data_IF_023620745700
#
_entry.id   IF_023620745700
#
_cell.length_a   1.000
_cell.length_b   1.000
_cell.length_c   1.000
_cell.angle_alpha   90.00
_cell.angle_beta   90.00
_cell.angle_gamma   90.00
#
_symmetry.space_group_name_H-M   'P 1'
#
loop_
_entity.id
_entity.type
_entity.pdbx_description
1 polymer ?
#
# COMPACT_ATOMS: atom_id res chain seq x y z
N UNK A 1 34.56 2.78 -8.66
CA UNK A 1 33.34 2.90 -8.20
C UNK A 1 32.59 1.49 -8.23
N UNK A 2 32.22 0.76 -6.62
CA UNK A 2 31.44 -0.22 -6.64
C UNK A 2 30.48 -0.39 -7.51
N UNK A 3 29.92 -1.12 -8.80
CA UNK A 3 28.78 -0.75 -9.57
C UNK A 3 27.51 -1.18 -8.56
N UNK A 4 26.54 -0.43 -9.17
CA UNK A 4 25.12 -1.03 -8.44
C UNK A 4 24.74 -1.89 -8.39
N UNK A 5 24.67 -3.23 -7.60
CA UNK A 5 23.99 -4.69 -8.04
C UNK A 5 22.77 -5.00 -9.17
N UNK A 6 22.33 -4.13 -8.75
CA UNK A 6 20.86 -4.01 -9.38
C UNK A 6 20.72 -2.11 -10.47
N UNK A 7 20.51 -1.94 -11.34
CA UNK A 7 20.66 -0.64 -12.51
C UNK A 7 19.42 -0.16 -11.95
N UNK A 8 19.34 1.06 -12.43
CA UNK A 8 17.98 1.46 -12.23
C UNK A 8 16.96 1.11 -12.90
N UNK A 9 17.04 0.98 -14.62
CA UNK A 9 15.88 0.30 -15.00
C UNK A 9 14.80 -1.01 -14.11
N UNK A 10 15.68 -1.65 -13.37
CA UNK A 10 15.63 -2.76 -12.73
C UNK A 10 15.50 -2.60 -11.17
N UNK A 11 15.29 -1.48 -10.86
CA UNK A 11 14.66 -1.25 -9.84
C UNK A 11 13.72 0.04 -9.45
N UNK A 12 12.69 -0.83 -8.70
CA UNK A 12 11.26 0.82 -8.56
C UNK A 12 11.00 0.54 -7.10
N UNK A 13 10.51 1.48 -6.86
CA UNK A 13 9.77 1.95 -5.58
C UNK A 13 8.45 1.97 -5.67
N UNK A 14 7.96 1.28 -5.22
CA UNK A 14 6.26 0.59 -4.93
C UNK A 14 5.71 1.11 -3.51
N UNK A 15 5.04 1.84 -3.31
CA UNK A 15 3.73 2.16 -2.64
C UNK A 15 2.48 1.47 -2.35
N UNK A 16 2.07 0.75 -1.19
CA UNK A 16 1.55 0.59 -0.41
C UNK A 16 0.33 1.40 0.02
N UNK A 17 -0.95 1.56 -0.64
CA UNK A 17 -1.94 2.90 0.50
C UNK A 17 -3.28 2.17 0.59
N UNK A 18 -3.94 2.14 1.60
CA UNK A 18 -5.01 1.54 1.76
C UNK A 18 -5.63 2.54 2.94
N UNK A 19 -6.89 2.50 3.03
CA UNK A 19 -8.18 2.63 4.23
C UNK A 19 -7.51 1.37 5.17
N UNK A 20 -7.45 1.81 6.40
CA UNK A 20 -7.02 1.58 7.96
C UNK A 20 -8.56 0.09 7.75
N UNK A 21 -7.84 -0.96 7.75
CA UNK A 21 -8.45 -2.89 7.69
C UNK A 21 -8.88 -2.84 6.48
N UNK A 22 -8.52 -2.30 5.26
CA UNK A 22 -8.30 -2.63 3.99
C UNK A 22 -7.32 -4.19 3.66
N UNK A 23 -6.47 -4.15 4.62
CA UNK A 23 -5.76 -5.16 4.51
C UNK A 23 -4.52 -4.86 3.77
N UNK A 24 -3.90 -4.00 4.35
CA UNK A 24 -2.90 -3.35 3.62
C UNK A 24 -1.59 -4.00 3.92
N UNK A 25 -1.07 -4.13 5.30
CA UNK A 25 -0.11 -5.42 6.10
C UNK A 25 -0.23 -6.57 5.49
N UNK A 26 -1.48 -6.98 5.40
CA UNK A 26 -1.40 -8.64 4.89
C UNK A 26 -1.29 -8.36 3.24
N UNK A 27 -1.61 -7.66 2.41
CA UNK A 27 -1.42 -8.06 1.20
C UNK A 27 0.27 -7.46 0.90
N UNK A 28 0.95 -6.92 2.10
CA UNK A 28 2.59 -6.76 1.39
C UNK A 28 3.25 -7.55 1.98
N UNK A 29 2.73 -8.49 3.75
CA UNK A 29 3.20 -9.57 3.86
C UNK A 29 3.07 -10.86 2.63
N UNK A 30 2.14 -10.90 1.81
CA UNK A 30 2.03 -11.78 1.16
C UNK A 30 2.63 -12.22 0.07
N UNK A 31 3.25 -10.55 -0.71
CA UNK A 31 4.11 -10.17 -1.60
C UNK A 31 5.36 -10.54 -1.21
N UNK A 32 6.01 -10.23 0.53
CA UNK A 32 7.48 -10.87 0.79
C UNK A 32 7.22 -12.02 0.91
N UNK A 33 6.35 -12.95 0.83
CA UNK A 33 6.06 -14.37 0.88
C UNK A 33 6.38 -14.98 -0.29
N UNK A 34 5.68 -14.44 -1.17
CA UNK A 34 5.92 -15.12 -2.71
C UNK A 34 6.90 -14.52 -2.93
N UNK A 35 7.78 -13.89 -2.82
CA UNK A 35 9.04 -13.66 -3.36
C UNK A 35 9.81 -14.18 -2.74
N UNK A 36 9.45 -14.42 -1.74
CA UNK A 36 10.92 -15.15 -1.13
C UNK A 36 11.62 -14.92 0.23
N UNK A 37 11.55 -13.36 0.42
CA UNK A 37 12.04 -12.95 1.48
C UNK A 37 11.47 -13.22 2.69
N UNK A 38 10.16 -13.57 3.28
CA UNK A 38 9.90 -13.90 4.07
C UNK A 38 9.75 -15.73 4.02
N UNK A 39 9.98 -16.51 5.16
CA UNK A 39 9.08 -17.82 4.85
C UNK A 39 7.71 -18.38 5.85
N UNK A 40 7.74 -17.49 6.83
CA UNK A 40 6.49 -17.64 7.02
C UNK A 40 5.41 -16.16 7.21
N UNK A 41 4.34 -16.33 6.53
CA UNK A 41 2.97 -15.42 6.70
C UNK A 41 3.11 -14.70 7.68
N UNK A 42 3.15 -13.70 8.28
CA UNK A 42 3.05 -12.76 9.41
C UNK A 42 1.22 -12.18 9.15
N UNK A 43 0.80 -12.05 10.17
CA UNK A 43 -0.94 -11.83 10.49
C UNK A 43 -0.60 -10.31 11.33
N UNK A 44 -1.62 -9.30 11.43
CA UNK A 44 -1.10 -8.48 12.07
C UNK A 44 -2.17 -8.87 13.36
N UNK A 45 -2.84 -9.86 13.39
CA UNK A 45 -3.74 -10.27 14.48
C UNK A 45 -2.80 -10.87 15.37
N UNK A 46 -1.53 -11.71 15.19
CA UNK A 46 -0.75 -12.50 15.77
C UNK A 46 0.34 -11.83 15.89
N UNK A 47 0.71 -10.27 15.83
CA UNK A 47 1.71 -9.70 16.03
C UNK A 47 3.30 -9.99 15.13
N UNK A 48 2.88 -10.69 14.25
CA UNK A 48 4.22 -11.49 14.11
C UNK A 48 4.67 -11.00 12.05
N UNK A 49 3.86 -9.73 11.87
CA UNK A 49 3.97 -8.85 10.68
C UNK A 49 5.15 -8.52 10.60
N UNK A 50 6.17 -8.77 9.54
CA UNK A 50 7.49 -8.14 9.06
C UNK A 50 7.29 -6.52 9.06
N UNK A 51 6.66 -5.91 8.88
CA UNK A 51 6.33 -4.90 8.39
C UNK A 51 5.90 -3.58 9.99
N UNK A 52 5.30 -4.04 10.71
CA UNK A 52 5.02 -3.77 11.65
C UNK A 52 5.87 -3.79 13.51
N UNK A 53 7.12 -3.41 12.52
CA UNK A 53 8.14 -3.14 14.19
C UNK A 53 8.02 -2.48 15.10
N UNK A 54 7.22 -1.29 15.24
CA UNK A 54 6.88 -0.97 16.81
C UNK A 54 5.93 -1.01 17.26
N UNK A 55 5.93 -1.53 18.54
CA UNK A 55 4.80 -2.21 19.41
C UNK A 55 3.46 -0.93 19.16
N UNK A 56 3.73 -0.22 18.86
CA UNK A 56 2.50 0.81 19.05
C UNK A 56 1.52 0.57 17.85
N UNK A 57 2.14 0.16 16.59
CA UNK A 57 1.89 -0.53 15.26
C UNK A 57 1.21 -1.53 15.23
N UNK A 58 1.89 -2.82 15.91
CA UNK A 58 0.77 -4.19 16.46
C UNK A 58 -0.49 -3.80 17.41
N UNK A 59 -0.20 -3.47 18.50
CA UNK A 59 -1.05 -3.29 19.22
C UNK A 59 -2.34 -2.48 18.66
N UNK A 60 -1.94 -1.40 17.77
CA UNK A 60 -3.73 -0.75 16.73
C UNK A 60 -3.37 -1.55 15.72
N UNK A 61 -2.78 -2.67 14.98
CA UNK A 61 -3.07 -2.78 13.93
C UNK A 61 -3.28 -1.94 12.70
N UNK A 62 -2.16 -0.57 12.99
CA UNK A 62 -2.07 0.20 11.82
C UNK A 62 -0.68 1.13 11.94
N UNK A 63 -0.55 1.36 10.21
CA UNK A 63 0.96 1.88 9.77
C UNK A 63 1.10 2.97 10.38
N UNK A 64 2.44 3.55 11.49
CA UNK A 64 2.50 4.76 11.80
C UNK A 64 3.51 5.38 11.21
N UNK A 65 4.48 4.79 10.83
CA UNK A 65 5.55 5.71 10.35
C UNK A 65 5.60 4.61 8.38
N UNK A 66 6.45 5.39 7.68
CA UNK A 66 5.92 4.64 6.57
C UNK A 66 7.75 3.51 6.47
N UNK A 67 7.64 2.31 6.72
CA UNK A 67 8.63 1.31 6.41
C UNK A 67 9.02 1.00 5.14
N UNK A 68 10.51 0.69 5.00
CA UNK A 68 10.77 0.24 3.94
C UNK A 68 11.20 -1.24 3.48
N UNK A 69 10.75 -2.11 2.64
CA UNK A 69 11.32 -3.63 2.70
C UNK A 69 12.07 -3.87 1.32
N UNK A 70 13.00 -3.95 0.44
CA UNK A 70 13.17 -4.94 -0.55
C UNK A 70 13.11 -6.22 -0.84
N UNK A 71 12.39 -6.95 -1.77
CA UNK A 71 12.31 -7.82 -2.29
C UNK A 71 12.96 -7.80 -3.68
N UNK A 72 12.89 -9.14 -4.42
CA UNK A 72 13.60 -9.47 -5.87
C UNK A 72 12.23 -10.41 -6.37
N UNK A 73 12.04 -9.71 -7.82
CA UNK A 73 10.89 -10.87 -7.95
C UNK A 73 11.36 -10.48 -9.81
N UNK A 74 11.69 -11.65 -10.39
CA UNK A 74 12.59 -11.45 -11.94
C UNK A 74 13.26 -10.77 -12.43
N UNK A 75 14.45 -11.26 -11.56
CA UNK A 75 15.47 -10.02 -11.72
C UNK A 75 15.48 -8.18 -11.63
N UNK A 76 14.30 -7.96 -10.94
CA UNK A 76 14.25 -6.77 -10.72
C UNK A 76 14.03 -6.77 -9.23
N UNK A 77 14.86 -5.15 -8.87
CA UNK A 77 14.62 -4.94 -7.12
C UNK A 77 13.48 -4.53 -7.22
N UNK A 78 12.78 -4.73 -5.96
CA UNK A 78 11.45 -3.84 -5.67
C UNK A 78 11.53 -3.65 -4.14
N UNK A 79 11.32 -2.08 -4.27
CA UNK A 79 11.39 -1.78 -2.80
C UNK A 79 9.92 -1.24 -2.27
N UNK A 80 9.56 -2.09 -1.52
CA UNK A 80 7.80 -1.60 -1.00
C UNK A 80 7.81 -0.63 0.19
N UNK A 81 7.43 0.32 0.02
CA UNK A 81 7.32 1.59 1.13
C UNK A 81 5.82 1.32 1.33
N UNK A 82 6.03 0.83 2.57
CA UNK A 82 4.40 0.98 3.68
C UNK A 82 4.25 2.22 3.65
N UNK A 83 2.85 2.96 3.16
CA UNK A 83 2.83 4.06 3.63
C UNK A 83 1.54 4.49 4.80
N UNK A 84 1.43 4.99 5.46
CA UNK A 84 0.58 5.45 6.97
C UNK A 84 -1.13 5.62 5.74
N UNK A 85 -1.99 4.52 6.12
CA UNK A 85 -3.51 4.81 6.25
C UNK A 85 -4.39 5.74 6.71
N UNK A 86 -3.50 6.61 7.85
CA UNK A 86 -4.57 7.34 8.67
C UNK A 86 -4.27 8.94 8.47
N UNK A 87 -4.99 9.56 8.36
CA UNK A 87 -5.64 11.21 7.67
C UNK A 87 -4.00 11.65 8.47
N UNK A 88 -3.85 11.39 9.98
CA UNK A 88 -3.25 12.12 10.72
C UNK A 88 -1.81 12.41 10.65
N UNK A 89 -0.87 11.27 9.43
CA UNK A 89 0.16 11.31 9.16
C UNK A 89 0.36 11.77 7.47
N UNK A 90 0.06 12.73 7.42
CA UNK A 90 -0.57 13.54 6.01
C UNK A 90 1.07 13.52 5.88
N UNK A 91 2.00 13.91 6.76
CA UNK A 91 3.47 14.46 6.10
C UNK A 91 4.50 13.31 5.91
N UNK A 92 4.50 12.24 6.48
CA UNK A 92 4.82 10.81 6.28
C UNK A 92 4.31 10.57 4.57
N UNK A 93 2.80 9.87 4.64
CA UNK A 93 2.74 10.16 3.47
C UNK A 93 2.95 10.66 2.29
N UNK A 94 3.06 12.31 1.92
CA UNK A 94 3.49 13.03 1.02
C UNK A 94 5.27 12.78 0.80
N UNK A 95 5.97 12.07 2.12
CA UNK A 95 7.07 12.22 1.80
C UNK A 95 7.29 10.87 0.91
N UNK A 96 6.80 9.74 1.66
CA UNK A 96 6.71 8.74 0.83
C UNK A 96 6.49 8.70 -0.64
N UNK A 97 5.28 9.17 -0.92
CA UNK A 97 4.48 9.69 -2.51
C UNK A 97 5.70 10.40 -3.42
N UNK A 98 7.18 11.24 -2.91
CA UNK A 98 7.63 11.90 -3.64
C UNK A 98 9.22 10.96 -4.49
N UNK A 99 9.18 10.00 -3.95
CA UNK A 99 10.08 8.75 -3.98
C UNK A 99 9.25 7.60 -4.82
N UNK A 100 8.15 7.65 -5.06
CA UNK A 100 7.68 6.14 -5.58
C UNK A 100 7.57 6.49 -7.22
N UNK A 101 7.96 5.06 -7.74
CA UNK A 101 7.63 4.86 -9.04
C UNK A 101 6.09 4.68 -9.17
N UNK A 102 5.35 4.04 -8.44
CA UNK A 102 4.12 3.91 -8.69
C UNK A 102 3.58 3.66 -6.73
N UNK A 103 2.20 3.63 -7.34
CA UNK A 103 1.42 2.35 -5.84
C UNK A 103 0.37 1.79 -6.34
N UNK A 104 0.44 0.93 -5.60
CA UNK A 104 -1.14 0.11 -5.31
C UNK A 104 -2.19 0.48 -4.42
N UNK A 105 -3.71 0.67 -4.72
CA UNK A 105 -4.46 1.50 -3.52
C UNK A 105 -4.96 0.26 -2.99
N UNK A 106 -5.09 -0.39 -2.24
CA UNK A 106 -5.87 -0.97 -1.45
C UNK A 106 -7.35 -0.69 -1.44
N UNK A 107 -8.27 -2.00 -1.83
CA UNK A 107 -9.48 -1.83 -1.34
C UNK A 107 -10.34 -2.26 -0.33
N UNK A 108 -10.94 -2.32 0.41
CA UNK A 108 -12.06 -3.50 0.67
C UNK A 108 -12.97 -3.57 0.10
N UNK A 109 -13.66 -5.02 -0.18
CA UNK A 109 -14.39 -5.21 -1.32
C UNK A 109 -15.99 -4.91 -0.66
N UNK A 110 -16.30 -4.61 0.51
CA UNK A 110 -17.51 -4.27 1.45
C UNK A 110 -17.20 -2.80 1.34
N UNK A 111 -16.31 -2.28 1.56
CA UNK A 111 -16.03 -0.67 2.22
C UNK A 111 -16.43 0.54 0.91
N UNK A 112 -15.54 -0.44 -0.25
CA UNK A 112 -15.33 0.50 -1.46
C UNK A 112 -14.71 1.86 -1.17
N UNK A 113 -14.57 2.38 -1.90
CA UNK A 113 -13.76 4.19 -1.55
C UNK A 113 -14.11 4.70 -0.33
N UNK A 114 -12.83 5.09 0.54
CA UNK A 114 -13.30 5.53 1.81
C UNK A 114 -12.85 7.02 1.64
N UNK A 115 -13.07 8.03 2.59
CA UNK A 115 -12.42 9.64 2.92
C UNK A 115 -10.83 9.14 3.17
N UNK A 116 -10.30 8.29 3.43
CA UNK A 116 -9.11 8.21 3.11
C UNK A 116 -8.28 7.82 2.12
N UNK A 117 -8.79 6.72 1.68
CA UNK A 117 -8.56 6.49 0.11
C UNK A 117 -8.47 7.75 -0.83
N UNK A 118 -9.31 7.94 -0.56
CA UNK A 118 -9.71 9.86 -1.79
C UNK A 118 -8.36 10.59 -1.33
N UNK A 119 -7.94 11.26 -0.05
CA UNK A 119 -7.70 11.67 0.64
C UNK A 119 -5.62 11.37 -0.15
N UNK A 120 -5.61 10.05 -0.24
CA UNK A 120 -4.09 9.81 -0.80
C UNK A 120 -3.99 9.31 -2.14
N UNK A 121 -5.24 9.81 -2.79
CA UNK A 121 -5.83 9.60 -3.89
C UNK A 121 -5.33 10.43 -4.61
N UNK A 122 -5.98 12.04 -4.00
CA UNK A 122 -5.43 13.69 -4.47
C UNK A 122 -4.05 13.95 -4.44
N UNK A 123 -3.51 13.40 -3.10
CA UNK A 123 -2.03 13.57 -2.47
C UNK A 123 -1.22 12.66 -3.90
N UNK A 124 -1.71 11.52 -4.39
CA UNK A 124 -0.78 10.89 -5.68
C UNK A 124 -0.89 11.77 -6.77
N UNK A 125 -2.21 12.48 -7.00
CA UNK A 125 -2.26 13.16 -8.25
C UNK A 125 -1.45 14.00 -8.04
N UNK A 126 -1.17 14.77 -7.22
CA UNK A 126 -0.56 15.84 -7.19
C UNK A 126 1.39 15.84 -7.48
N UNK A 127 1.61 14.56 -7.25
CA UNK A 127 2.51 13.78 -7.20
C UNK A 127 2.96 12.95 -8.49
N UNK A 128 1.94 13.00 -9.35
CA UNK A 128 2.11 12.26 -10.65
C UNK A 128 2.25 11.08 -10.67
N UNK A 129 1.99 10.44 -9.44
CA UNK A 129 2.24 8.79 -9.29
C UNK A 129 1.29 7.98 -9.79
N UNK A 130 1.85 6.97 -10.57
CA UNK A 130 0.97 6.18 -11.29
C UNK A 130 0.55 4.91 -10.35
N UNK A 131 -1.06 4.60 -10.55
CA UNK A 131 -1.24 3.85 -9.71
C UNK A 131 -2.63 2.87 -9.90
N UNK A 132 -2.20 1.28 -9.55
CA UNK A 132 -3.02 0.36 -9.49
C UNK A 132 -4.08 0.06 -8.60
N UNK A 133 -4.93 -0.25 -8.65
CA UNK A 133 -5.97 -0.48 -7.90
C UNK A 133 -6.36 -2.16 -7.70
N UNK A 134 -6.14 -2.20 -6.33
CA UNK A 134 -6.67 -4.01 -5.82
C UNK A 134 -7.66 -3.88 -4.70
N UNK A 135 -8.58 -4.83 -5.00
CA UNK A 135 -9.66 -4.93 -4.18
C UNK A 135 -9.90 -6.08 -3.64
N UNK A 136 -9.16 -6.45 -2.10
CA UNK A 136 -8.91 -7.32 -1.07
C UNK A 136 -10.33 -7.60 -0.55
N UNK A 137 -10.26 -8.47 0.12
CA UNK A 137 -11.32 -9.11 1.10
C UNK A 137 -12.65 -9.66 0.26
N UNK A 138 -12.63 -10.30 -1.03
CA UNK A 138 -13.72 -10.78 -1.71
C UNK A 138 -14.81 -11.77 -1.32
N UNK A 139 -13.75 -12.47 -0.66
CA UNK A 139 -14.53 -13.51 0.60
C UNK A 139 -15.75 -13.09 1.51
N UNK A 140 -15.71 -11.85 1.92
CA UNK A 140 -16.47 -11.26 2.59
C UNK A 140 -18.21 -11.18 2.85
N UNK A 141 -18.70 -11.10 3.27
CA UNK A 141 -20.21 -11.28 3.04
C UNK A 141 -20.62 -9.69 2.78
N UNK A 142 -21.01 -9.39 1.56
CA UNK A 142 -21.61 -8.32 0.97
C UNK A 142 -20.17 -7.16 0.24
N UNK A 143 -19.10 -8.53 -0.07
CA UNK A 143 -18.22 -8.40 -1.03
C UNK A 143 -18.66 -7.77 -2.22
N UNK A 144 -18.21 -6.57 -3.05
CA UNK A 144 -19.01 -6.48 -4.78
C UNK A 144 -17.44 -5.75 -5.12
N UNK A 145 -16.97 -6.41 -6.34
CA UNK A 145 -15.77 -5.71 -6.76
C UNK A 145 -16.93 -4.44 -7.85
N UNK A 146 -17.34 -5.14 -8.53
CA UNK A 146 -18.01 -3.76 -9.52
C UNK A 146 -18.30 -2.59 -8.62
N UNK A 147 -19.11 -2.86 -7.52
CA UNK A 147 -19.52 -1.84 -6.69
C UNK A 147 -17.99 -0.73 -6.46
N UNK A 148 -17.16 -1.16 -6.17
CA UNK A 148 -15.83 -0.64 -5.60
C UNK A 148 -15.24 0.13 -7.07
N UNK A 149 -15.35 -0.50 -8.57
CA UNK A 149 -14.89 0.48 -9.51
C UNK A 149 -15.93 1.35 -9.96
N UNK A 150 -17.16 1.39 -9.63
CA UNK A 150 -17.81 2.26 -9.97
C UNK A 150 -18.27 3.48 -8.85
N UNK A 151 -17.63 2.89 -7.76
CA UNK A 151 -17.59 4.12 -6.81
C UNK A 151 -16.14 4.85 -6.87
N UNK A 152 -14.86 4.05 -7.46
CA UNK A 152 -13.78 4.87 -8.09
C UNK A 152 -14.15 5.85 -9.02
N UNK A 153 -14.75 5.48 -9.96
CA UNK A 153 -15.13 6.30 -10.97
C UNK A 153 -16.10 7.22 -11.13
N UNK A 154 -16.88 7.34 -9.65
CA UNK A 154 -17.81 8.20 -9.47
C UNK A 154 -17.46 9.27 -8.22
N UNK A 155 -16.18 8.80 -7.84
CA UNK A 155 -15.70 9.89 -7.04
C UNK A 155 -15.48 10.64 -7.11
N UNK A 156 -15.77 12.20 -6.72
CA UNK A 156 -15.62 13.22 -6.98
C UNK A 156 -14.01 13.66 -7.11
N UNK A 157 -13.39 14.16 -8.53
CA UNK A 157 -12.33 14.19 -8.77
C UNK A 157 -12.11 16.21 -8.94
N UNK A 158 -10.98 16.66 -8.29
CA UNK A 158 -10.70 17.60 -8.47
C UNK A 158 -10.74 18.65 -9.65
N UNK A 159 -10.78 17.77 -10.42
CA UNK A 159 -11.10 18.83 -11.97
C UNK A 159 -12.64 19.07 -11.98
N UNK A 160 -13.66 18.81 -10.86
CA UNK A 160 -14.93 18.69 -11.47
C UNK A 160 -15.53 19.79 -10.32
N UNK A 161 -14.75 20.72 -9.62
CA UNK A 161 -15.09 21.88 -8.93
C UNK A 161 -14.37 22.69 -9.28
#
# INVERSE_FOLDING_TARGET
>A
MAGRAYPLERTRNIGIMAHIDAGKTTTTERILFYTGKTHKIGEVHEGAATMDWMAQEQERGITITSACTTCFWKNNRINIIDTPGHVDFTVEVQRSLKVLDGAVTVLAAKGGVQPQTETVWRQADKYSVPRMVYVNKMDIVGANFMLCVCLLYTSPSPRDR
#
